data_IF_920175690898
#
_entry.id   IF_920175690898
#
_cell.length_a   1.000
_cell.length_b   1.000
_cell.length_c   1.000
_cell.angle_alpha   90.00
_cell.angle_beta   90.00
_cell.angle_gamma   90.00
#
_symmetry.space_group_name_H-M   'P 1'
#
loop_
_entity.id
_entity.type
_entity.pdbx_description
1 polymer ?
#
# COMPACT_ATOMS: atom_id res chain seq x y z
N UNK A 1 -16.78 -0.26 -18.16
CA UNK A 1 -15.71 -0.02 -18.11
C UNK A 1 -15.00 -0.12 -19.16
N UNK A 2 -13.73 0.67 -19.17
CA UNK A 2 -12.56 0.02 -20.37
C UNK A 2 -12.03 -0.78 -19.69
N UNK A 3 -11.31 -1.63 -19.92
CA UNK A 3 -10.71 -3.11 -20.01
C UNK A 3 -9.13 -2.83 -19.70
N UNK A 4 -9.21 -1.59 -19.42
CA UNK A 4 -7.53 -0.68 -18.75
C UNK A 4 -7.09 -0.67 -18.16
N UNK A 5 -8.02 -0.27 -17.18
CA UNK A 5 -8.23 0.23 -15.26
C UNK A 5 -7.93 -1.13 -14.49
N UNK A 6 -6.52 -1.63 -14.27
CA UNK A 6 -6.41 -2.62 -13.62
C UNK A 6 -6.61 -2.63 -11.67
N UNK A 7 -6.92 -2.16 -11.88
CA UNK A 7 -7.47 -1.09 -10.76
C UNK A 7 -9.31 -1.33 -9.92
N UNK A 8 -9.66 -1.38 -10.31
CA UNK A 8 -11.05 -2.05 -10.47
C UNK A 8 -11.30 -4.01 -10.10
N UNK A 9 -10.10 -4.60 -9.77
CA UNK A 9 -10.40 -5.74 -9.30
C UNK A 9 -9.57 -5.83 -7.65
N UNK A 10 -9.58 -6.44 -7.01
CA UNK A 10 -9.47 -7.04 -5.25
C UNK A 10 -7.87 -7.66 -6.17
N UNK A 11 -6.87 -6.63 -5.35
CA UNK A 11 -5.65 -7.35 -5.25
C UNK A 11 -5.00 -8.74 -4.92
N UNK A 12 -4.82 -9.18 -5.18
CA UNK A 12 -4.31 -10.75 -4.59
C UNK A 12 -3.20 -10.59 -3.79
N UNK A 13 -3.07 -11.47 -2.76
CA UNK A 13 -1.81 -10.69 -2.00
C UNK A 13 -0.56 -11.90 -2.87
N UNK A 14 0.53 -11.70 -2.26
CA UNK A 14 1.57 -12.27 -2.92
C UNK A 14 1.38 -13.66 -2.80
N UNK A 15 2.07 -14.76 -3.65
CA UNK A 15 1.97 -16.17 -3.04
C UNK A 15 2.84 -16.40 -2.43
N UNK A 16 3.43 -16.20 -2.08
CA UNK A 16 4.80 -16.15 -1.30
C UNK A 16 4.70 -16.20 -0.34
N UNK A 17 4.36 -14.76 0.70
CA UNK A 17 4.23 -13.95 1.39
C UNK A 17 2.65 -14.63 1.69
N UNK A 18 1.80 -15.07 0.81
CA UNK A 18 0.36 -15.87 1.97
C UNK A 18 0.66 -17.00 1.82
N UNK A 19 1.30 -17.86 1.29
CA UNK A 19 1.82 -18.99 1.85
C UNK A 19 2.23 -19.42 3.40
N UNK A 20 3.05 -18.15 3.80
CA UNK A 20 3.71 -18.34 4.56
C UNK A 20 3.24 -17.46 6.05
N UNK A 21 1.84 -16.94 5.55
CA UNK A 21 1.32 -16.19 6.59
C UNK A 21 0.49 -17.36 7.46
N UNK A 22 0.03 -17.13 8.71
CA UNK A 22 -1.09 -17.59 9.18
C UNK A 22 -2.27 -17.78 9.12
N UNK A 23 -3.32 -18.62 8.94
CA UNK A 23 -4.61 -18.34 9.21
C UNK A 23 -5.11 -17.86 9.45
N UNK A 24 -4.86 -16.88 10.93
CA UNK A 24 -5.74 -15.88 10.69
C UNK A 24 -5.36 -14.99 10.13
N UNK A 25 -3.82 -14.91 9.54
CA UNK A 25 -3.93 -13.31 8.53
C UNK A 25 -4.69 -13.71 7.59
N UNK A 26 -4.47 -15.17 6.82
CA UNK A 26 -4.97 -15.18 5.70
C UNK A 26 -6.93 -15.04 5.46
N UNK A 27 -7.56 -15.33 7.22
CA UNK A 27 -9.11 -15.35 7.09
C UNK A 27 -9.13 -13.76 6.98
N UNK A 28 -8.46 -12.96 7.93
CA UNK A 28 -8.46 -11.92 7.61
C UNK A 28 -8.57 -10.87 6.84
N UNK A 29 -7.49 -11.14 5.81
CA UNK A 29 -7.45 -10.87 4.49
C UNK A 29 -8.69 -11.33 3.29
N UNK A 30 -9.22 -12.44 3.60
CA UNK A 30 -10.34 -12.78 2.94
C UNK A 30 -11.30 -11.94 3.14
N UNK A 31 -11.94 -11.86 4.24
CA UNK A 31 -12.51 -11.12 4.79
C UNK A 31 -12.84 -9.82 4.63
N UNK A 32 -11.75 -9.30 4.21
CA UNK A 32 -11.29 -7.40 3.82
C UNK A 32 -11.41 -7.57 2.29
N UNK A 33 -11.08 -8.98 1.88
CA UNK A 33 -11.00 -8.91 0.58
C UNK A 33 -12.58 -8.80 -0.08
N UNK A 34 -13.41 -9.69 0.19
CA UNK A 34 -15.35 -9.86 0.21
C UNK A 34 -15.87 -8.17 0.58
N UNK A 35 -15.04 -7.40 1.40
CA UNK A 35 -15.82 -6.15 1.77
C UNK A 35 -15.47 -5.12 0.50
N UNK A 36 -14.06 -5.39 -0.11
CA UNK A 36 -13.71 -4.89 -1.22
C UNK A 36 -14.17 -5.02 -2.23
N UNK A 37 -14.47 -6.21 -2.82
CA UNK A 37 -15.13 -6.66 -4.17
C UNK A 37 -16.69 -6.19 -4.10
N UNK A 38 -17.39 -6.17 -2.89
CA UNK A 38 -18.52 -5.22 -2.65
C UNK A 38 -18.59 -3.93 -3.14
N UNK A 39 -17.27 -2.99 -2.96
CA UNK A 39 -17.30 -1.79 -3.46
C UNK A 39 -16.81 -1.83 -4.29
N UNK A 40 -15.65 -2.37 -4.95
CA UNK A 40 -15.59 -2.55 -6.51
C UNK A 40 -16.86 -2.47 -7.34
N UNK A 41 -17.54 -2.99 -7.15
CA UNK A 41 -18.88 -3.17 -7.86
C UNK A 41 -19.73 -2.53 -7.64
N UNK A 42 -19.89 -1.92 -6.63
CA UNK A 42 -20.52 -0.43 -6.34
C UNK A 42 -19.67 1.04 -7.74
N UNK A 43 -18.62 0.93 -7.12
CA UNK A 43 -17.95 1.48 -7.83
C UNK A 43 -17.68 1.38 -9.58
N UNK A 44 -17.95 0.09 -10.11
CA UNK A 44 -18.15 -0.06 -11.72
C UNK A 44 -19.93 0.23 -11.96
N UNK A 45 -21.18 0.41 -10.72
CA UNK A 45 -22.00 0.52 -10.97
C UNK A 45 -21.87 2.39 -11.24
N UNK A 46 -21.54 2.72 -10.50
CA UNK A 46 -21.43 4.42 -10.32
C UNK A 46 -20.32 4.68 -11.66
N UNK A 47 -19.63 4.03 -12.31
CA UNK A 47 -18.55 4.40 -13.57
C UNK A 47 -19.47 4.16 -14.83
N UNK A 48 -20.35 2.95 -14.81
CA UNK A 48 -21.57 2.84 -15.91
C UNK A 48 -22.89 4.12 -15.82
N UNK A 49 -23.28 4.81 -14.59
CA UNK A 49 -23.79 5.98 -14.63
C UNK A 49 -23.18 6.84 -15.26
N UNK A 50 -22.56 7.37 -14.74
CA UNK A 50 -21.44 8.21 -15.29
C UNK A 50 -21.42 8.42 -16.89
N UNK A 51 -21.55 7.46 -17.68
CA UNK A 51 -21.32 7.35 -18.78
C UNK A 51 -22.99 7.74 -19.79
N UNK A 52 -24.19 7.68 -18.78
CA UNK A 52 -25.03 7.51 -19.41
C UNK A 52 -25.65 8.89 -18.86
N UNK A 53 -25.24 9.40 -17.88
CA UNK A 53 -25.99 10.63 -17.52
C UNK A 53 -25.17 11.92 -16.82
N UNK A 54 -25.21 13.15 -17.78
CA UNK A 54 -24.77 14.52 -17.95
C UNK A 54 -24.95 15.24 -16.96
N UNK A 55 -26.26 15.02 -16.32
CA UNK A 55 -26.57 16.55 -15.23
C UNK A 55 -25.91 16.21 -14.13
N UNK A 56 -25.23 15.23 -13.89
CA UNK A 56 -24.54 14.97 -12.12
C UNK A 56 -23.11 14.54 -13.02
N UNK A 57 -22.65 14.62 -13.63
CA UNK A 57 -21.17 13.80 -13.81
C UNK A 57 -20.11 14.55 -12.96
N UNK A 58 -20.34 15.91 -12.78
CA UNK A 58 -19.34 16.20 -11.16
C UNK A 58 -19.30 15.57 -10.09
N UNK A 59 -20.33 15.24 -9.57
CA UNK A 59 -20.66 14.82 -8.75
C UNK A 59 -20.38 13.23 -8.30
N UNK A 60 -21.09 12.95 -9.33
CA UNK A 60 -20.90 11.21 -9.69
C UNK A 60 -19.40 10.78 -10.37
N UNK A 61 -18.33 11.89 -10.55
CA UNK A 61 -16.86 12.00 -10.46
C UNK A 61 -16.52 12.01 -9.62
N UNK A 62 -16.68 13.04 -8.24
CA UNK A 62 -16.45 12.85 -6.96
C UNK A 62 -16.75 11.70 -5.84
N UNK A 63 -18.34 11.35 -6.24
CA UNK A 63 -17.87 9.64 -5.58
C UNK A 63 -17.19 8.76 -5.96
N UNK A 64 -16.89 8.47 -7.52
CA UNK A 64 -15.97 7.99 -7.93
C UNK A 64 -14.59 7.51 -7.12
N UNK A 65 -14.19 8.86 -7.22
CA UNK A 65 -12.86 9.31 -6.97
C UNK A 65 -13.08 9.23 -5.31
N UNK A 66 -13.59 9.15 -4.44
CA UNK A 66 -14.16 8.80 -2.98
C UNK A 66 -13.80 7.17 -2.95
N UNK A 67 -14.70 6.59 -3.76
CA UNK A 67 -15.03 5.25 -3.36
C UNK A 67 -13.59 4.56 -3.72
N UNK A 68 -12.77 4.98 -5.66
CA UNK A 68 -11.91 4.73 -5.27
C UNK A 68 -10.23 4.88 -4.14
N UNK A 69 -10.34 5.49 -3.58
CA UNK A 69 -9.83 6.34 -2.18
C UNK A 69 -9.76 4.64 -1.53
N UNK A 70 -10.97 4.94 -1.13
CA UNK A 70 -11.40 4.20 -0.41
C UNK A 70 -10.96 2.40 -0.50
N UNK A 71 -11.19 2.15 -1.25
CA UNK A 71 -10.54 0.99 -1.99
C UNK A 71 -8.93 0.88 -1.77
N UNK A 72 -8.49 1.68 -2.18
CA UNK A 72 -6.66 1.96 -1.93
C UNK A 72 -6.50 2.00 -0.52
N UNK A 73 -7.26 2.78 0.21
CA UNK A 73 -6.82 2.32 1.84
C UNK A 73 -7.30 1.09 1.89
N UNK A 74 -7.95 0.07 1.71
CA UNK A 74 -8.45 -0.76 1.86
C UNK A 74 -7.09 -2.00 1.66
N UNK A 75 -6.59 -1.84 0.87
CA UNK A 75 -5.69 -2.32 0.04
C UNK A 75 -4.41 -1.93 1.40
N UNK A 76 -4.29 -0.80 1.40
CA UNK A 76 -3.14 -0.50 2.58
C UNK A 76 -3.42 -1.14 3.86
N UNK A 77 -4.69 -0.89 4.54
CA UNK A 77 -4.94 -1.63 5.74
C UNK A 77 -4.77 -3.30 5.79
N UNK A 78 -5.10 -3.99 4.62
CA UNK A 78 -5.18 -5.56 4.07
C UNK A 78 -3.80 -5.93 4.37
N UNK A 79 -2.84 -4.97 3.75
CA UNK A 79 -1.06 -4.99 4.04
C UNK A 79 -0.76 -4.75 5.50
N UNK A 80 -1.07 -3.45 5.93
CA UNK A 80 -0.63 -3.67 8.00
C UNK A 80 -1.04 -4.56 8.77
N UNK A 81 -2.35 -5.06 8.52
CA UNK A 81 -2.71 -6.37 8.83
C UNK A 81 -1.52 -7.83 8.49
N UNK A 82 -1.25 -7.88 7.74
CA UNK A 82 -0.54 -8.75 7.20
C UNK A 82 0.84 -8.80 8.26
N UNK A 83 1.49 -7.73 8.52
CA UNK A 83 2.55 -7.10 9.23
C UNK A 83 3.03 -8.09 10.18
N UNK A 84 2.14 -8.31 11.17
CA UNK A 84 2.72 -9.35 12.56
C UNK A 84 2.89 -10.53 12.36
N UNK A 85 2.11 -11.57 10.96
CA UNK A 85 2.23 -12.82 10.76
C UNK A 85 2.81 -12.87 9.63
N UNK A 86 4.18 -12.38 9.40
CA UNK A 86 4.96 -12.10 7.77
C UNK A 86 6.08 -11.83 8.76
N UNK A 87 7.24 -12.69 8.46
CA UNK A 87 8.89 -12.51 8.58
C UNK A 87 9.26 -11.18 8.19
N UNK A 88 10.37 -11.17 9.33
CA UNK A 88 10.96 -9.84 9.30
C UNK A 88 11.42 -9.00 8.52
N UNK A 89 12.25 -10.18 7.14
CA UNK A 89 12.63 -9.44 6.28
C UNK A 89 11.63 -8.75 4.95
N UNK A 90 9.94 -9.02 5.18
CA UNK A 90 8.79 -8.39 4.06
C UNK A 90 8.29 -7.40 5.20
N UNK A 91 8.84 -7.15 6.55
CA UNK A 91 7.85 -5.93 7.26
C UNK A 91 8.20 -4.63 6.71
N UNK A 92 9.17 -4.38 6.11
CA UNK A 92 9.38 -3.36 5.67
C UNK A 92 8.36 -3.22 4.62
N UNK A 93 8.37 -4.21 3.65
CA UNK A 93 7.31 -3.85 2.66
C UNK A 93 5.10 -3.36 2.61
N UNK A 94 5.57 -3.81 4.67
CA UNK A 94 3.94 -3.10 4.88
C UNK A 94 4.06 -1.77 5.18
N UNK A 95 5.08 -1.00 5.29
CA UNK A 95 5.74 0.77 5.47
C UNK A 95 4.12 1.17 4.32
N UNK A 96 3.52 2.60 4.68
CA UNK A 96 3.16 3.78 3.61
C UNK A 96 3.57 4.44 2.67
N UNK A 97 5.06 3.94 3.06
CA UNK A 97 5.82 4.89 1.53
C UNK A 97 5.84 3.53 0.81
N UNK A 98 5.44 2.14 0.88
CA UNK A 98 4.95 1.25 -0.33
C UNK A 98 4.18 1.56 -1.03
N UNK A 99 4.17 1.34 -2.52
CA UNK A 99 2.84 1.53 -3.45
C UNK A 99 2.44 0.26 -2.93
N UNK A 100 1.32 0.08 -3.48
CA UNK A 100 0.31 -1.23 -3.54
C UNK A 100 0.21 -1.06 -5.00
N UNK A 101 0.97 -2.33 -6.13
CA UNK A 101 1.31 -2.07 -7.34
C UNK A 101 0.69 -4.06 -7.81
N UNK A 102 -0.56 -3.73 -8.24
CA UNK A 102 -0.68 -5.13 -9.33
C UNK A 102 -0.99 -6.65 -7.98
N UNK A 103 -0.21 -6.37 -7.25
CA UNK A 103 -0.30 -7.54 -6.21
C UNK A 103 -0.21 -6.83 -4.90
N UNK A 104 -0.48 -7.47 -3.53
CA UNK A 104 -0.61 -6.78 -2.43
C UNK A 104 0.53 -6.36 -1.69
N UNK A 105 1.34 -7.45 -2.23
CA UNK A 105 3.04 -7.41 -2.12
C UNK A 105 3.56 -7.58 -3.13
N UNK A 106 3.91 -6.64 -4.61
CA UNK A 106 4.39 -6.89 -5.58
C UNK A 106 5.58 -8.12 -6.10
N UNK A 107 4.74 -8.44 -7.64
CA UNK A 107 5.66 -9.58 -7.82
C UNK A 107 7.15 -10.15 -7.45
N UNK A 108 7.96 -9.18 -7.46
CA UNK A 108 9.37 -9.08 -7.60
C UNK A 108 9.64 -8.65 -5.56
N UNK A 109 9.31 -9.86 -4.51
CA UNK A 109 10.31 -9.95 -3.50
C UNK A 109 11.50 -9.49 -3.27
N UNK A 110 12.31 -10.28 -4.24
CA UNK A 110 13.58 -10.51 -3.77
C UNK A 110 14.61 -9.27 -4.13
N UNK A 111 14.12 -8.54 -5.20
CA UNK A 111 14.59 -7.05 -5.40
C UNK A 111 14.19 -5.71 -4.51
N UNK A 112 12.90 -5.97 -4.76
CA UNK A 112 12.50 -4.44 -3.68
C UNK A 112 12.93 -4.64 -1.62
N UNK A 113 13.07 -6.03 -1.60
CA UNK A 113 13.83 -6.30 0.03
C UNK A 113 15.02 -5.94 -0.23
N UNK A 114 15.94 -6.28 -1.18
CA UNK A 114 17.12 -5.54 -1.30
C UNK A 114 17.39 -4.34 -1.75
N UNK A 115 16.61 -3.45 -2.51
CA UNK A 115 16.85 -2.18 -2.23
C UNK A 115 16.06 -1.50 -1.44
N UNK A 116 15.11 -2.33 -0.19
CA UNK A 116 15.17 -1.10 0.98
C UNK A 116 16.06 -1.57 1.92
N UNK A 117 16.75 -2.68 1.71
CA UNK A 117 17.34 -3.08 2.71
C UNK A 117 18.88 -2.11 2.35
N UNK A 118 19.35 -1.54 1.63
CA UNK A 118 20.74 -0.85 0.89
C UNK A 118 19.89 0.45 1.11
N UNK A 119 18.60 0.85 0.68
CA UNK A 119 18.47 2.18 1.77
C UNK A 119 18.48 2.43 2.68
N UNK A 120 18.14 1.31 3.92
CA UNK A 120 18.08 1.00 5.31
C UNK A 120 19.37 1.60 5.98
N UNK A 121 20.87 0.92 4.83
CA UNK A 121 21.80 0.90 5.45
C UNK A 121 22.51 2.54 4.90
N UNK A 122 22.21 3.00 3.46
CA UNK A 122 22.41 4.11 3.29
C UNK A 122 21.76 5.60 4.41
N UNK A 123 21.12 5.40 4.92
CA UNK A 123 20.12 6.22 5.82
C UNK A 123 20.84 5.99 7.59
N UNK A 124 21.22 4.58 7.66
CA UNK A 124 22.00 4.57 9.13
C UNK A 124 23.48 5.10 9.15
N UNK A 125 24.11 4.90 7.85
CA UNK A 125 25.40 5.74 7.20
C UNK A 125 25.15 7.20 7.44
N UNK A 126 24.40 7.75 6.64
CA UNK A 126 24.57 8.86 6.92
C UNK A 126 23.60 9.55 8.48
N UNK A 127 23.16 8.62 9.20
CA UNK A 127 22.92 9.33 10.91
C UNK A 127 24.02 9.01 11.74
N UNK A 128 25.11 8.01 10.94
CA UNK A 128 26.19 7.76 11.50
C UNK A 128 27.23 9.18 11.48
N UNK A 129 27.55 9.63 10.51
CA UNK A 129 28.43 10.63 9.87
C UNK A 129 28.07 11.71 10.55
N UNK A 130 26.45 12.52 10.02
CA UNK A 130 25.61 13.37 10.74
C UNK A 130 25.68 13.35 12.11
N UNK A 131 25.34 12.80 12.83
CA UNK A 131 24.88 12.57 14.38
C UNK A 131 26.52 12.64 15.02
N UNK A 132 27.91 12.42 14.10
CA UNK A 132 28.62 12.48 14.90
C UNK A 132 29.27 14.52 14.81
N UNK A 133 29.07 15.38 14.49
CA UNK A 133 29.10 16.76 14.23
C UNK A 133 28.38 17.35 15.44
N UNK A 134 28.20 17.22 16.18
CA UNK A 134 27.79 17.71 17.73
C UNK A 134 29.10 18.50 18.50
N UNK A 135 29.94 18.63 17.81
CA UNK A 135 31.01 19.68 19.09
C UNK A 135 30.13 20.83 19.24
N UNK A 136 30.26 21.04 20.73
CA UNK A 136 29.96 22.21 21.26
C UNK A 136 30.68 23.28 21.20
N UNK A 137 30.46 24.20 20.18
CA UNK A 137 30.86 25.70 20.25
C UNK A 137 31.43 25.95 20.72
N UNK A 138 32.99 26.47 21.43
CA UNK A 138 32.69 27.04 22.37
C UNK A 138 32.82 28.95 22.35
N UNK A 139 31.56 28.70 24.00
CA UNK A 139 31.50 30.29 24.11
C UNK A 139 32.79 31.36 24.46
N UNK A 140 33.04 31.96 23.17
CA UNK A 140 34.59 33.29 23.20
C UNK A 140 33.35 34.43 24.12
N UNK A 141 33.96 34.13 25.51
CA UNK A 141 34.05 35.79 26.08
C UNK A 141 35.22 36.71 25.79
N UNK A 142 34.60 37.89 25.04
CA UNK A 142 35.23 39.11 24.86
C UNK A 142 34.21 40.20 25.57
#
# INVERSE_FOLDING_TARGET
MPANCPRFEVLGCNPKIYRQASAEAKNNDRELQEVQKSLIQGISALGQAMSEEEACADHLAAALASMGEASHRLDIARRKNFKPFINDEYKALCLDSYSVEGLLFNKDLGDKVKSLGDANKVAKFLRKEYGQQKEPVPFFKG
#
